data_IF_158088256427
#
_entry.id   IF_158088256427
#
_cell.length_a   1.000
_cell.length_b   1.000
_cell.length_c   1.000
_cell.angle_alpha   90.00
_cell.angle_beta   90.00
_cell.angle_gamma   90.00
#
_symmetry.space_group_name_H-M   'P 1'
#
loop_
_entity.id
_entity.type
_entity.pdbx_description
1 polymer ?
#
# COMPACT_ATOMS: atom_id res chain seq x y z
N UNK A 1 -11.99 -28.11 -23.99
CA UNK A 1 -12.01 -26.94 -23.52
C UNK A 1 -12.69 -27.88 -21.96
N UNK A 2 -11.50 -28.27 -21.30
CA UNK A 2 -11.55 -28.51 -19.90
C UNK A 2 -11.76 -27.93 -18.96
N UNK A 3 -12.83 -27.62 -18.08
CA UNK A 3 -13.25 -27.20 -16.86
C UNK A 3 -11.54 -26.75 -16.14
N UNK A 4 -11.58 -25.75 -15.59
CA UNK A 4 -11.10 -25.50 -14.13
C UNK A 4 -11.29 -26.19 -13.10
N UNK A 5 -10.34 -27.34 -12.44
CA UNK A 5 -10.91 -27.81 -11.15
C UNK A 5 -11.00 -27.29 -10.36
N UNK A 6 -11.74 -28.31 -8.97
CA UNK A 6 -12.31 -27.88 -7.94
C UNK A 6 -11.11 -26.87 -7.36
N UNK A 7 -10.07 -27.22 -7.32
CA UNK A 7 -9.32 -26.48 -6.41
C UNK A 7 -8.47 -25.60 -7.17
N UNK A 8 -8.57 -24.88 -8.32
CA UNK A 8 -8.60 -23.73 -9.09
C UNK A 8 -10.11 -22.79 -9.00
N UNK A 9 -11.42 -23.11 -8.91
CA UNK A 9 -12.64 -22.73 -8.20
C UNK A 9 -12.17 -22.25 -6.90
N UNK A 10 -11.60 -23.07 -6.14
CA UNK A 10 -11.26 -22.87 -4.74
C UNK A 10 -9.84 -21.51 -4.10
N UNK A 11 -9.13 -21.97 -4.83
CA UNK A 11 -8.05 -20.89 -5.29
C UNK A 11 -8.31 -19.28 -5.44
N UNK A 12 -9.43 -18.99 -6.65
CA UNK A 12 -10.35 -18.03 -7.09
C UNK A 12 -11.37 -17.18 -6.06
N UNK A 13 -11.95 -18.24 -5.11
CA UNK A 13 -13.22 -18.15 -4.24
C UNK A 13 -12.23 -17.94 -2.24
N UNK A 14 -10.95 -17.99 -2.61
CA UNK A 14 -10.12 -17.95 -1.14
C UNK A 14 -9.50 -16.48 -1.19
N UNK A 15 -9.33 -15.96 -2.11
CA UNK A 15 -9.22 -13.77 -1.63
C UNK A 15 -10.36 -13.72 -0.90
N UNK A 16 -11.22 -14.14 0.10
CA UNK A 16 -11.39 -13.78 1.28
C UNK A 16 -12.63 -13.08 1.46
N UNK A 17 -13.75 -13.99 1.80
CA UNK A 17 -15.24 -13.16 1.96
C UNK A 17 -14.94 -12.69 3.35
N UNK A 18 -13.87 -11.89 3.57
CA UNK A 18 -14.37 -10.78 4.18
C UNK A 18 -14.16 -9.43 3.30
N UNK A 19 -15.36 -8.79 3.54
CA UNK A 19 -15.37 -7.32 2.74
C UNK A 19 -14.28 -6.39 3.37
N UNK A 20 -12.74 -6.32 2.66
CA UNK A 20 -11.95 -5.32 2.81
C UNK A 20 -13.05 -4.17 2.73
N UNK A 21 -12.75 -3.30 3.81
CA UNK A 21 -13.50 -1.85 3.70
C UNK A 21 -13.36 -1.35 2.47
N UNK A 22 -13.89 -1.03 1.31
CA UNK A 22 -13.98 -0.85 0.35
C UNK A 22 -13.48 0.71 0.51
N UNK A 23 -12.47 1.42 0.49
CA UNK A 23 -12.30 2.69 0.21
C UNK A 23 -12.24 3.41 -1.16
N UNK A 24 -13.71 4.21 -0.99
CA UNK A 24 -14.12 5.31 -2.48
C UNK A 24 -13.09 6.30 -2.69
N UNK A 25 -13.24 6.68 -3.84
CA UNK A 25 -12.28 7.90 -4.24
C UNK A 25 -12.93 9.18 -3.65
N UNK A 26 -14.20 8.99 -3.07
CA UNK A 26 -14.94 10.50 -2.89
C UNK A 26 -14.61 10.55 -1.44
N UNK A 27 -14.01 9.78 -0.76
CA UNK A 27 -13.35 9.61 0.25
C UNK A 27 -11.93 10.23 0.33
N UNK A 28 -11.20 9.97 -1.00
CA UNK A 28 -9.77 10.27 -0.82
C UNK A 28 -8.89 11.54 -0.25
N UNK A 29 -9.67 12.70 -0.14
CA UNK A 29 -9.65 14.23 0.38
C UNK A 29 -9.16 14.08 2.17
N UNK A 30 -10.24 13.38 2.92
CA UNK A 30 -10.44 13.24 4.20
C UNK A 30 -9.57 12.27 4.49
N UNK A 31 -9.28 11.27 3.64
CA UNK A 31 -8.15 10.48 3.80
C UNK A 31 -6.86 11.05 4.10
N UNK A 32 -6.21 11.65 2.97
CA UNK A 32 -5.19 12.61 3.06
C UNK A 32 -4.81 12.83 4.44
N UNK A 33 -6.28 13.90 4.89
CA UNK A 33 -6.06 14.77 6.14
C UNK A 33 -5.97 13.53 7.09
N UNK A 34 -6.76 12.52 7.10
CA UNK A 34 -6.52 11.40 7.96
C UNK A 34 -5.35 10.83 8.50
N UNK A 35 -5.04 10.78 7.21
CA UNK A 35 -3.04 10.03 7.14
C UNK A 35 -2.30 10.87 7.52
N UNK A 36 -2.33 12.66 7.54
CA UNK A 36 -1.24 13.07 8.20
C UNK A 36 -1.46 13.21 9.44
N UNK A 37 -1.77 12.48 9.99
CA UNK A 37 -2.11 12.84 11.60
C UNK A 37 -0.56 12.11 12.09
N UNK A 38 0.00 12.04 13.36
CA UNK A 38 1.14 11.55 14.23
C UNK A 38 0.64 9.58 14.40
N UNK A 39 -0.77 9.56 14.68
CA UNK A 39 -1.31 8.46 14.53
C UNK A 39 -0.94 7.26 12.74
N UNK A 40 -0.45 7.89 12.40
CA UNK A 40 -0.42 7.81 10.56
C UNK A 40 1.10 7.43 10.37
N UNK A 41 1.72 7.72 10.95
CA UNK A 41 3.53 8.05 11.00
C UNK A 41 3.69 7.39 11.87
N UNK A 42 3.45 6.56 12.79
CA UNK A 42 3.89 5.95 13.93
C UNK A 42 3.94 4.67 12.86
N UNK A 43 5.56 4.05 12.84
CA UNK A 43 5.50 2.48 12.15
C UNK A 43 5.51 1.61 13.34
N UNK A 44 4.61 0.86 12.90
CA UNK A 44 4.20 -0.81 13.58
C UNK A 44 3.38 -1.74 12.78
N UNK A 45 3.21 -2.50 13.61
CA UNK A 45 2.50 -3.52 13.15
C UNK A 45 1.18 -2.99 12.05
N UNK A 46 0.86 -3.48 10.76
CA UNK A 46 -0.15 -3.27 9.72
C UNK A 46 -1.09 -3.48 11.10
N UNK A 47 -1.59 -4.63 11.46
CA UNK A 47 -2.65 -5.16 12.19
C UNK A 47 -3.05 -4.91 13.22
N UNK A 48 -1.79 -3.77 14.30
CA UNK A 48 -2.86 -2.79 15.25
C UNK A 48 -2.67 -1.44 15.18
N UNK A 49 -2.33 -0.91 13.26
CA UNK A 49 -1.88 -0.01 13.56
C UNK A 49 -3.61 0.99 13.87
N UNK A 50 -3.59 2.25 14.15
CA UNK A 50 -4.56 2.99 14.69
C UNK A 50 -5.21 3.89 13.17
N UNK A 51 -4.11 4.11 12.25
CA UNK A 51 -4.65 4.28 11.28
C UNK A 51 -5.81 3.80 10.13
N UNK A 52 -6.66 4.85 9.81
CA UNK A 52 -7.87 3.92 9.12
C UNK A 52 -7.13 4.06 7.95
N UNK A 53 -6.15 4.31 7.20
CA UNK A 53 -5.74 3.94 5.93
C UNK A 53 -4.91 2.34 6.27
N UNK A 54 -4.65 2.02 6.91
CA UNK A 54 -4.22 0.77 7.02
C UNK A 54 -5.36 -0.75 7.02
N UNK A 55 -4.83 -1.70 5.96
CA UNK A 55 -5.74 -2.32 5.29
C UNK A 55 -5.38 -3.62 6.59
N UNK A 56 -6.72 -3.90 7.33
CA UNK A 56 -6.62 -5.22 8.50
C UNK A 56 -7.65 -6.35 7.53
N UNK A 57 -7.02 -7.68 8.65
CA UNK A 57 -7.23 -8.70 7.80
C UNK A 57 -6.89 -9.46 6.68
N UNK A 58 -5.70 -8.87 6.27
CA UNK A 58 -5.04 -9.85 5.15
C UNK A 58 -4.73 -10.92 5.65
N UNK A 59 -4.41 -11.84 4.60
CA UNK A 59 -3.90 -13.01 5.29
C UNK A 59 -2.32 -13.16 5.89
N UNK A 60 -2.27 -13.86 6.84
CA UNK A 60 -1.06 -13.58 7.56
C UNK A 60 0.25 -13.82 6.88
N UNK A 61 0.47 -14.60 5.42
CA UNK A 61 1.52 -14.64 4.84
C UNK A 61 1.58 -12.96 4.03
N UNK A 62 0.76 -12.03 3.69
CA UNK A 62 1.34 -10.88 3.84
C UNK A 62 1.73 -10.12 4.64
N UNK A 63 1.53 -10.13 5.74
CA UNK A 63 2.44 -9.38 6.86
C UNK A 63 3.52 -10.28 7.51
N UNK A 64 4.17 -11.07 7.53
CA UNK A 64 5.08 -12.14 7.83
C UNK A 64 6.00 -12.31 6.69
N UNK A 65 5.50 -12.21 5.64
CA UNK A 65 6.85 -12.32 4.13
C UNK A 65 7.54 -11.04 3.92
N UNK A 66 8.98 -11.15 3.93
CA UNK A 66 9.84 -9.85 3.95
C UNK A 66 9.78 -9.94 2.27
N UNK A 67 8.93 -8.60 2.25
CA UNK A 67 8.71 -8.56 0.68
C UNK A 67 10.25 -7.88 0.09
N UNK A 68 10.44 -7.99 -1.09
CA UNK A 68 11.95 -7.37 -1.60
C UNK A 68 11.27 -6.41 -2.73
N UNK A 69 9.81 -6.58 -3.35
CA UNK A 69 9.38 -6.00 -4.13
C UNK A 69 7.89 -5.97 -4.06
N UNK A 70 7.39 -4.79 -4.11
CA UNK A 70 5.34 -4.83 -3.81
C UNK A 70 4.66 -3.81 -4.88
N UNK A 71 4.29 -4.91 -5.88
CA UNK A 71 3.59 -3.76 -6.89
C UNK A 71 2.03 -3.50 -6.57
N UNK A 72 1.37 -2.12 -6.39
CA UNK A 72 0.52 -2.30 -5.39
C UNK A 72 -0.20 -1.60 -7.63
N UNK A 73 -1.20 -2.38 -8.06
CA UNK A 73 -2.18 -2.67 -9.14
C UNK A 73 -3.27 -2.44 -8.87
N UNK A 74 -4.23 -1.89 -10.00
CA UNK A 74 -5.42 -1.36 -9.58
C UNK A 74 -6.62 -2.55 -10.37
N UNK A 75 -7.63 -3.03 -9.52
CA UNK A 75 -8.92 -3.74 -10.48
C UNK A 75 -9.37 -2.51 -11.81
N UNK A 76 -9.91 -3.01 -12.68
CA UNK A 76 -10.59 -1.77 -13.59
C UNK A 76 -11.57 -1.63 -13.28
N UNK A 77 -11.47 0.26 -13.48
CA UNK A 77 -12.71 1.13 -13.18
C UNK A 77 -12.16 2.22 -13.04
N UNK A 78 -12.99 3.32 -14.01
CA UNK A 78 -12.31 5.05 -14.40
C UNK A 78 -13.48 5.76 -13.78
N UNK A 79 -14.47 5.39 -12.36
CA UNK A 79 -15.29 6.41 -12.26
C UNK A 79 -14.82 5.94 -10.59
N UNK A 80 -16.04 7.93 -10.02
CA UNK A 80 -15.86 8.11 -8.52
C UNK A 80 -16.09 7.27 -7.49
N UNK A 81 -17.13 6.25 -8.17
CA UNK A 81 -17.20 5.35 -6.65
C UNK A 81 -16.69 3.70 -7.03
N UNK A 82 -15.25 3.96 -7.58
CA UNK A 82 -14.86 2.94 -7.67
C UNK A 82 -13.76 2.49 -6.78
N UNK A 83 -13.27 1.49 -6.03
CA UNK A 83 -12.43 1.51 -5.08
C UNK A 83 -11.64 2.04 -5.43
N UNK A 84 -10.54 3.10 -4.53
CA UNK A 84 -9.35 3.78 -4.78
C UNK A 84 -8.19 2.67 -3.92
N UNK A 85 -7.05 2.90 -4.18
CA UNK A 85 -5.66 2.27 -3.96
C UNK A 85 -5.51 2.87 -2.63
N UNK A 86 -6.02 4.04 -1.89
CA UNK A 86 -5.28 4.37 -0.75
C UNK A 86 -5.01 3.90 0.27
N UNK A 87 -5.94 3.02 0.43
CA UNK A 87 -5.14 1.63 1.49
C UNK A 87 -3.85 0.94 1.59
N UNK A 88 -4.24 0.30 0.14
CA UNK A 88 -3.03 -0.52 -0.17
C UNK A 88 -1.83 0.41 -0.50
N UNK A 89 -1.39 1.09 -1.31
CA UNK A 89 -0.27 1.93 -1.13
C UNK A 89 0.10 2.62 0.38
N UNK A 90 -1.01 2.83 1.50
CA UNK A 90 -0.10 3.12 2.74
C UNK A 90 0.18 1.69 3.42
N UNK A 91 -0.52 0.43 3.25
CA UNK A 91 -0.13 -0.84 3.93
C UNK A 91 1.30 -1.18 2.80
N UNK A 92 1.45 -1.08 1.81
CA UNK A 92 2.49 -1.23 0.99
C UNK A 92 3.52 -0.83 1.70
N UNK A 93 3.71 0.68 1.72
CA UNK A 93 4.85 1.35 3.08
C UNK A 93 4.97 1.10 4.15
N UNK A 94 4.03 0.32 5.26
CA UNK A 94 3.55 -0.07 5.90
C UNK A 94 4.64 -1.49 6.12
N UNK A 95 3.94 -2.09 5.28
CA UNK A 95 4.62 -3.29 5.47
C UNK A 95 6.24 -3.52 5.05
N UNK A 96 6.79 -2.61 3.68
CA UNK A 96 7.86 -1.96 3.16
C UNK A 96 8.70 -2.27 4.73
N UNK A 97 8.60 -0.87 5.83
CA UNK A 97 9.17 -0.19 6.72
C UNK A 97 9.30 -1.04 7.55
N UNK A 98 8.30 -2.25 7.81
CA UNK A 98 8.58 -3.34 8.63
C UNK A 98 9.14 -4.64 8.37
N UNK A 99 10.36 -4.48 7.87
CA UNK A 99 10.95 -5.52 7.04
C UNK A 99 11.88 -5.38 8.31
N UNK A 100 12.72 -6.66 8.28
CA UNK A 100 13.66 -6.47 9.46
C UNK A 100 14.83 -6.29 9.20
N UNK A 101 15.17 -6.27 7.77
CA UNK A 101 16.53 -5.48 7.18
C UNK A 101 16.68 -5.72 5.68
N UNK A 102 17.15 -4.66 5.50
CA UNK A 102 17.02 -3.96 3.75
C UNK A 102 16.33 -2.82 3.26
N UNK A 103 16.02 -2.83 2.26
CA UNK A 103 15.09 -2.15 1.44
C UNK A 103 13.94 -2.96 0.79
N UNK A 104 12.60 -2.05 0.35
CA UNK A 104 11.34 -2.86 -0.43
C UNK A 104 11.03 -2.27 -1.65
N UNK A 105 11.33 -2.40 -2.80
CA UNK A 105 11.48 -1.69 -4.47
C UNK A 105 9.48 -1.98 -4.25
N UNK A 106 8.89 -0.62 -4.37
CA UNK A 106 7.53 -0.48 -4.25
C UNK A 106 7.19 0.34 -5.05
N UNK A 107 6.05 -0.39 -6.47
CA UNK A 107 5.91 0.25 -7.68
C UNK A 107 4.30 0.56 -7.15
N UNK A 108 4.14 1.56 -8.00
CA UNK A 108 2.44 1.83 -7.58
C UNK A 108 2.01 2.42 -9.23
N UNK A 109 1.29 1.58 -10.00
CA UNK A 109 0.32 1.88 -11.36
C UNK A 109 -0.68 2.65 -11.33
N UNK A 110 -1.26 3.56 -12.58
CA UNK A 110 -1.81 4.66 -12.93
C UNK A 110 -1.63 5.88 -11.69
N UNK A 111 -0.31 6.74 -12.10
CA UNK A 111 0.03 7.52 -10.86
C UNK A 111 -0.21 9.29 -11.66
N UNK A 112 -0.76 9.05 -13.10
CA UNK A 112 -1.72 10.04 -14.11
C UNK A 112 -2.76 10.27 -12.80
N UNK A 113 -3.42 9.24 -12.14
CA UNK A 113 -4.68 10.00 -11.41
C UNK A 113 -4.12 10.45 -10.18
N UNK A 114 -4.93 11.55 -10.06
CA UNK A 114 -4.83 12.76 -8.91
C UNK A 114 -4.69 11.93 -7.43
N UNK A 115 -5.38 11.11 -7.42
CA UNK A 115 -5.53 10.50 -5.78
C UNK A 115 -4.07 9.97 -5.62
N UNK A 116 -4.01 9.08 -6.65
CA UNK A 116 -2.87 7.86 -6.64
C UNK A 116 -1.23 8.85 -6.86
N UNK A 117 -1.60 9.37 -7.16
CA UNK A 117 -0.36 10.58 -7.26
C UNK A 117 0.07 11.20 -5.99
N UNK A 118 -1.12 12.10 -5.27
CA UNK A 118 -1.22 12.76 -4.05
C UNK A 118 -0.87 11.70 -2.71
N UNK A 119 -1.48 10.39 -3.12
CA UNK A 119 -1.15 9.30 -1.87
C UNK A 119 0.34 8.57 -2.23
N UNK A 120 0.52 8.20 -3.01
CA UNK A 120 1.87 7.56 -3.47
C UNK A 120 3.10 8.48 -2.42
N UNK A 121 3.09 9.84 -3.02
CA UNK A 121 4.14 10.94 -2.92
C UNK A 121 3.98 11.33 -1.27
N UNK A 122 2.77 11.22 -0.63
CA UNK A 122 2.32 11.44 0.75
C UNK A 122 3.24 10.09 1.67
N UNK A 123 2.70 8.64 1.55
CA UNK A 123 2.73 7.78 2.29
C UNK A 123 3.99 7.13 1.79
N UNK A 124 4.20 6.85 0.72
CA UNK A 124 6.01 6.38 0.16
C UNK A 124 6.61 7.28 0.04
N UNK A 125 6.25 8.51 0.03
CA UNK A 125 7.34 9.22 0.49
C UNK A 125 8.19 10.01 -1.11
N UNK A 126 7.69 11.38 -1.54
CA UNK A 126 9.01 12.01 -2.32
C UNK A 126 10.36 11.50 -2.62
N UNK A 127 10.65 11.84 -1.09
CA UNK A 127 12.33 11.31 -0.78
C UNK A 127 12.90 10.02 -1.56
N UNK A 128 11.55 8.92 -1.25
CA UNK A 128 12.34 7.40 -1.84
C UNK A 128 11.88 7.31 -3.56
N UNK A 129 11.36 8.19 -3.76
CA UNK A 129 11.14 7.93 -5.41
C UNK A 129 12.36 8.18 -5.67
N UNK A 130 12.66 6.92 -6.80
CA UNK A 130 13.56 6.64 -7.93
C UNK A 130 13.36 7.72 -9.13
N UNK A 131 12.42 6.70 -9.88
CA UNK A 131 12.05 7.02 -11.16
C UNK A 131 10.34 6.92 -11.27
N UNK A 132 10.04 7.68 -12.35
CA UNK A 132 8.18 7.88 -13.00
C UNK A 132 8.71 7.28 -14.43
N UNK A 133 7.97 6.11 -15.18
CA UNK A 133 7.82 6.04 -16.18
C UNK A 133 6.42 5.79 -16.21
N UNK A 134 6.08 6.42 -17.71
CA UNK A 134 4.26 6.39 -17.97
C UNK A 134 3.62 6.63 -16.85
N UNK A 135 2.78 5.35 -16.46
CA UNK A 135 2.05 5.52 -15.23
C UNK A 135 2.54 4.94 -14.14
N UNK A 136 3.87 4.13 -14.19
CA UNK A 136 4.26 3.63 -13.23
C UNK A 136 5.36 4.51 -12.32
N UNK A 137 5.44 4.17 -10.87
CA UNK A 137 5.99 5.32 -10.23
C UNK A 137 6.46 4.25 -9.05
N UNK A 138 8.31 3.94 -9.23
CA UNK A 138 9.27 3.18 -8.42
C UNK A 138 9.66 3.91 -7.47
N UNK A 139 9.52 3.37 -5.86
CA UNK A 139 10.20 4.05 -4.63
C UNK A 139 11.10 2.67 -4.08
N UNK A 140 12.06 3.30 -3.24
CA UNK A 140 13.04 2.36 -2.53
C UNK A 140 12.51 2.23 -0.82
N UNK A 141 11.93 1.72 -0.29
CA UNK A 141 11.88 2.19 1.38
C UNK A 141 12.71 1.26 2.15
N UNK A 142 13.05 2.01 3.19
CA UNK A 142 14.29 1.04 3.94
C UNK A 142 13.31 0.85 5.30
N UNK A 143 14.21 -0.51 5.76
CA UNK A 143 13.40 -0.56 6.78
C UNK A 143 13.84 0.41 7.80
N UNK A 144 12.49 0.07 9.09
CA UNK A 144 12.65 0.82 9.92
C UNK A 144 12.62 0.33 11.26
N UNK A 145 13.03 -1.00 11.13
CA UNK A 145 12.86 -2.23 12.06
C UNK A 145 14.93 -2.02 12.43
N UNK A 146 15.19 -1.88 11.46
CA UNK A 146 17.06 -1.74 11.61
C UNK A 146 17.25 -0.66 11.97
N UNK A 147 16.69 0.40 11.87
CA UNK A 147 17.18 1.71 11.92
C UNK A 147 16.10 2.46 12.80
N UNK A 148 16.17 2.47 14.34
CA UNK A 148 16.21 3.15 15.56
C UNK A 148 15.53 4.22 15.04
N UNK A 149 16.20 5.95 14.48
CA UNK A 149 15.81 7.06 14.19
C UNK A 149 16.25 7.21 12.80
N UNK A 150 14.69 6.47 12.42
CA UNK A 150 14.29 7.03 10.85
C UNK A 150 12.89 7.36 10.49
N UNK A 151 13.00 8.99 10.13
CA UNK A 151 11.64 9.79 10.59
C UNK A 151 10.80 8.93 8.97
N UNK A 152 9.27 8.91 9.25
CA UNK A 152 8.61 8.28 8.38
C UNK A 152 8.99 8.64 6.94
N UNK A 153 9.16 10.07 6.73
CA UNK A 153 9.14 10.18 5.55
C UNK A 153 11.13 11.01 5.31
N UNK A 154 11.73 10.98 4.31
CA UNK A 154 13.29 11.52 4.89
C UNK A 154 12.94 12.70 5.08
N UNK A 155 14.20 13.93 5.96
CA UNK A 155 13.78 14.80 5.71
C UNK A 155 14.50 16.37 4.09
N UNK A 156 14.93 15.58 3.36
CA UNK A 156 15.29 16.52 2.69
C UNK A 156 15.64 15.27 1.19
N UNK A 157 15.18 15.61 -0.36
CA UNK A 157 15.55 14.75 -1.06
C UNK A 157 16.62 14.16 -1.57
#
# INVERSE_FOLDING_TARGET
MSSMTLREQKQKLECLGKRAEVILLTEAEKLIEAGMKEECKVVGDPRESKCRLSLKGLPDIVYETEWDLIMVDAPTGYHSEAPGRMGAIYTAGLIARNRAEGDTDVFVHDVDRDVENKFSMAFLCKGYMIEEEERIRHFTIPSHRSHHIVPFCPTTP
#
